data_IF_348605090247
#
_entry.id   IF_348605090247
#
_cell.length_a   1.000
_cell.length_b   1.000
_cell.length_c   1.000
_cell.angle_alpha   90.00
_cell.angle_beta   90.00
_cell.angle_gamma   90.00
#
_symmetry.space_group_name_H-M   'P 1'
#
loop_
_entity.id
_entity.type
_entity.pdbx_description
1 polymer ?
#
# COMPACT_ATOMS: atom_id res chain seq x y z
N UNK A 1 -4.40 9.36 8.04
CA UNK A 1 -4.47 9.81 9.26
C UNK A 1 -6.42 9.95 9.13
N UNK A 2 -6.38 10.44 10.63
CA UNK A 2 -5.90 10.88 11.66
C UNK A 2 -4.84 9.53 12.03
N UNK A 3 -5.34 8.43 12.44
CA UNK A 3 -4.90 7.50 13.07
C UNK A 3 -3.65 6.29 11.77
N UNK A 4 -3.00 7.09 11.45
CA UNK A 4 -1.66 6.88 10.61
C UNK A 4 -0.09 6.58 11.36
N UNK A 5 1.01 5.69 10.25
CA UNK A 5 1.95 6.51 11.28
C UNK A 5 2.86 8.09 10.10
N UNK A 6 2.01 8.57 9.45
CA UNK A 6 2.50 9.70 8.99
C UNK A 6 3.16 9.54 7.17
N UNK A 7 3.93 10.89 6.88
CA UNK A 7 4.31 10.65 5.63
C UNK A 7 5.50 10.72 5.74
N UNK A 8 6.22 10.40 4.73
CA UNK A 8 7.91 10.85 4.71
C UNK A 8 7.94 10.33 2.87
N UNK A 9 8.87 11.68 2.61
CA UNK A 9 9.90 11.83 1.31
C UNK A 9 11.14 11.80 1.79
N UNK A 10 11.75 10.37 1.90
CA UNK A 10 13.57 10.06 2.01
C UNK A 10 14.28 11.25 1.80
N UNK A 11 15.47 11.63 2.57
CA UNK A 11 16.41 13.40 2.20
C UNK A 11 15.65 14.68 2.13
N UNK A 12 13.69 14.34 2.25
CA UNK A 12 13.28 15.63 2.02
C UNK A 12 12.68 16.31 3.41
N UNK A 13 11.75 15.49 3.79
CA UNK A 13 10.29 15.52 4.89
C UNK A 13 9.75 14.52 5.65
N UNK A 14 9.80 14.48 6.50
CA UNK A 14 8.46 13.64 7.59
C UNK A 14 7.54 14.20 7.94
N UNK A 15 6.35 14.19 8.22
CA UNK A 15 4.97 14.60 9.00
C UNK A 15 4.90 13.19 9.69
N UNK A 16 4.69 13.31 11.70
CA UNK A 16 3.97 11.98 11.74
C UNK A 16 5.47 10.93 12.38
N UNK A 17 5.83 9.52 12.44
CA UNK A 17 6.29 8.48 13.71
C UNK A 17 6.84 7.69 12.75
N UNK A 18 7.00 7.99 11.23
CA UNK A 18 8.06 7.03 10.51
C UNK A 18 9.36 7.19 10.75
N UNK A 19 10.31 5.91 11.03
CA UNK A 19 11.66 5.25 11.09
C UNK A 19 12.33 5.67 10.19
N UNK A 20 12.57 7.14 9.89
CA UNK A 20 13.44 7.65 8.81
C UNK A 20 14.82 6.93 8.21
N UNK A 21 15.26 6.48 9.60
CA UNK A 21 16.56 5.58 9.22
C UNK A 21 16.55 4.27 8.43
N UNK A 22 15.14 3.47 7.94
CA UNK A 22 14.88 2.36 7.21
C UNK A 22 14.75 2.59 5.91
N UNK A 23 14.23 4.33 5.51
CA UNK A 23 14.16 4.52 4.32
C UNK A 23 15.07 4.98 3.31
N UNK A 24 15.52 5.00 2.46
CA UNK A 24 16.24 5.16 1.57
C UNK A 24 15.17 6.27 0.08
N UNK A 25 16.09 7.20 -0.25
CA UNK A 25 16.12 7.88 -0.96
C UNK A 25 15.73 7.48 -2.52
N UNK A 26 14.53 7.45 -3.34
CA UNK A 26 14.43 7.13 -4.69
C UNK A 26 12.87 6.96 -5.62
N UNK A 27 12.77 6.22 -6.28
CA UNK A 27 11.54 6.29 -6.73
C UNK A 27 10.05 5.63 -6.87
N UNK A 28 10.59 4.65 -5.67
CA UNK A 28 9.45 3.92 -5.73
C UNK A 28 8.29 4.49 -4.55
N UNK A 29 7.14 4.83 -4.74
CA UNK A 29 5.92 5.06 -4.04
C UNK A 29 4.78 4.42 -2.91
N UNK A 30 4.76 4.33 -1.61
CA UNK A 30 4.25 3.53 -1.07
C UNK A 30 3.06 3.92 0.14
N UNK A 31 1.79 3.18 -0.42
CA UNK A 31 0.80 3.88 0.55
C UNK A 31 0.28 2.57 0.98
N UNK A 32 0.14 2.45 1.98
CA UNK A 32 -0.16 1.51 3.38
C UNK A 32 -1.05 1.87 4.25
N UNK A 33 -2.12 0.99 4.28
CA UNK A 33 -2.94 0.96 5.84
C UNK A 33 -2.01 0.68 7.34
N UNK A 34 -1.29 -0.26 6.68
CA UNK A 34 -0.52 -0.48 8.09
C UNK A 34 0.81 0.06 8.07
N UNK A 35 1.61 0.59 9.50
CA UNK A 35 2.52 1.35 9.42
C UNK A 35 3.95 0.18 9.38
N UNK A 36 3.51 -1.32 10.43
CA UNK A 36 4.65 -1.74 10.48
C UNK A 36 5.00 -2.35 9.12
N UNK A 37 4.10 -3.01 8.19
CA UNK A 37 3.96 -3.50 7.27
C UNK A 37 4.49 -2.46 6.00
N UNK A 38 4.40 -1.07 6.19
CA UNK A 38 5.27 -0.26 5.18
C UNK A 38 6.54 -0.19 5.45
N UNK A 39 6.79 -0.25 7.00
CA UNK A 39 8.12 -0.18 7.34
C UNK A 39 9.00 -1.34 7.16
N UNK A 40 8.11 -2.59 6.98
CA UNK A 40 8.97 -3.75 6.46
C UNK A 40 9.11 -3.17 4.84
N UNK A 41 8.09 -3.05 4.30
CA UNK A 41 8.54 -2.90 2.98
C UNK A 41 10.03 -2.36 2.54
N UNK A 42 10.01 -1.03 3.31
CA UNK A 42 10.62 0.19 3.37
C UNK A 42 11.98 -0.23 3.56
N UNK A 43 12.17 -1.31 4.64
CA UNK A 43 13.44 -1.95 5.23
C UNK A 43 13.87 -2.94 4.05
N UNK A 44 13.29 -3.68 3.35
CA UNK A 44 13.18 -4.55 2.35
C UNK A 44 13.96 -3.90 0.58
N UNK A 45 13.08 -3.12 0.74
CA UNK A 45 13.53 -2.45 -0.58
C UNK A 45 14.63 -1.29 0.06
N UNK A 46 15.33 -0.79 1.30
CA UNK A 46 16.66 -0.04 1.19
C UNK A 46 17.52 -0.90 0.88
N UNK A 47 17.52 -2.83 1.81
CA UNK A 47 18.20 -3.70 1.56
C UNK A 47 19.07 -3.82 -0.04
N UNK A 48 18.12 -4.56 -0.82
CA UNK A 48 17.98 -4.45 -2.19
C UNK A 48 18.65 -3.07 -3.19
N UNK A 49 18.89 -2.13 -2.31
CA UNK A 49 18.83 -0.81 -2.87
C UNK A 49 18.02 0.16 -3.60
N UNK A 50 17.03 -0.34 -3.35
CA UNK A 50 15.46 -0.08 -4.46
C UNK A 50 15.51 1.45 -2.66
N UNK A 51 15.07 2.77 -3.79
CA UNK A 51 14.96 3.99 -2.47
C UNK A 51 12.76 4.01 -3.09
N UNK A 52 12.50 5.33 -2.24
CA UNK A 52 11.57 5.51 -2.02
C UNK A 52 11.26 6.52 -2.51
N UNK A 53 9.91 7.15 -3.23
CA UNK A 53 10.07 8.73 -3.73
C UNK A 53 9.44 8.96 -2.20
N UNK A 54 8.15 9.15 -1.84
CA UNK A 54 7.80 8.81 -0.71
C UNK A 54 6.75 7.90 -0.12
N UNK A 55 6.32 7.84 1.42
CA UNK A 55 5.93 7.01 1.88
C UNK A 55 4.57 7.53 2.46
N UNK A 56 3.62 7.26 2.23
CA UNK A 56 1.77 7.40 2.83
C UNK A 56 1.20 6.35 3.68
N UNK A 57 1.37 6.99 4.79
CA UNK A 57 0.50 6.14 5.85
C UNK A 57 -0.88 6.66 5.97
N UNK A 58 -1.96 5.38 5.57
CA UNK A 58 -3.38 6.11 5.25
C UNK A 58 -3.74 5.60 6.07
N UNK A 59 -3.98 5.21 7.56
CA UNK A 59 -4.34 4.15 8.28
C UNK A 59 -5.71 2.78 8.31
N UNK A 60 -5.42 2.21 9.43
CA UNK A 60 -6.05 1.01 9.41
C UNK A 60 -7.91 1.39 9.49
N UNK A 61 -8.11 2.24 9.94
CA UNK A 61 -9.56 2.45 10.84
C UNK A 61 -10.10 2.80 9.25
N UNK A 62 -11.75 2.73 9.44
CA UNK A 62 -12.90 2.27 8.24
C UNK A 62 -12.93 3.77 7.65
N UNK A 63 -13.07 5.07 8.45
CA UNK A 63 -12.91 6.39 7.99
C UNK A 63 -11.50 6.99 8.22
N UNK A 64 -11.00 7.39 6.95
CA UNK A 64 -9.73 7.94 6.88
C UNK A 64 -9.69 9.30 5.75
N UNK A 65 -8.82 10.51 5.91
CA UNK A 65 -8.83 11.60 5.42
C UNK A 65 -8.38 11.47 4.32
N UNK A 66 -7.41 10.39 3.92
CA UNK A 66 -6.83 10.31 2.53
C UNK A 66 -7.54 8.85 2.06
N UNK A 67 -7.67 8.43 0.71
CA UNK A 67 -7.85 6.55 0.46
C UNK A 67 -6.98 6.15 -0.45
N UNK A 68 -7.05 4.72 -0.67
CA UNK A 68 -5.71 4.51 -1.84
C UNK A 68 -6.17 5.03 -2.79
N UNK A 69 -7.15 5.56 -3.68
CA UNK A 69 -7.26 6.36 -4.83
C UNK A 69 -6.63 7.76 -4.42
N UNK A 70 -6.94 8.53 -3.92
CA UNK A 70 -6.75 9.83 -3.47
C UNK A 70 -4.93 9.90 -3.36
N UNK A 71 -4.26 8.99 -3.04
CA UNK A 71 -2.92 8.62 -3.26
C UNK A 71 -2.04 8.17 -4.38
N UNK A 72 -2.78 7.55 -4.78
CA UNK A 72 -2.40 5.95 -6.12
C UNK A 72 -2.37 7.63 -7.62
N UNK A 73 -3.39 8.66 -7.70
CA UNK A 73 -3.55 9.49 -8.09
C UNK A 73 -2.41 10.44 -8.27
N UNK A 74 -2.21 10.52 -7.12
CA UNK A 74 -1.04 12.10 -6.56
C UNK A 74 0.39 11.24 -7.30
N UNK A 75 0.42 9.69 -7.10
CA UNK A 75 1.51 9.16 -7.69
C UNK A 75 2.02 8.94 -9.25
N UNK A 76 0.73 8.96 -9.96
CA UNK A 76 0.73 8.67 -11.47
C UNK A 76 1.16 10.27 -11.90
N UNK A 77 1.18 10.87 -10.95
CA UNK A 77 1.40 12.55 -11.58
C UNK A 77 2.83 12.92 -11.07
N UNK A 78 3.24 12.40 -9.89
CA UNK A 78 4.56 12.79 -9.63
C UNK A 78 5.57 12.16 -10.48
N UNK A 79 6.65 13.26 -10.82
CA UNK A 79 7.56 13.09 -11.60
C UNK A 79 8.77 12.09 -10.98
N UNK A 80 8.63 12.52 -9.58
CA UNK A 80 9.57 11.74 -8.84
C UNK A 80 9.05 9.92 -8.56
N UNK A 81 8.28 9.52 -8.85
CA UNK A 81 7.69 8.15 -8.88
C UNK A 81 7.30 7.33 -10.29
N UNK A 82 8.24 6.29 -10.31
CA UNK A 82 8.44 5.67 -11.21
C UNK A 82 7.33 4.19 -11.21
N UNK A 83 6.95 3.71 -9.92
CA UNK A 83 6.45 2.33 -9.28
C UNK A 83 5.44 2.88 -8.42
N UNK A 84 4.18 2.37 -8.33
CA UNK A 84 3.41 2.40 -6.62
C UNK A 84 3.41 0.67 -5.44
N UNK A 85 4.01 0.74 -4.78
CA UNK A 85 3.53 -0.66 -3.99
C UNK A 85 3.05 0.15 -2.68
N UNK A 86 1.02 -0.36 -3.00
CA UNK A 86 0.28 -0.74 -2.14
C UNK A 86 -0.15 -1.57 -1.08
N UNK A 87 -0.35 -1.58 0.23
CA UNK A 87 -0.11 -2.46 1.41
C UNK A 87 -1.30 -2.02 1.86
N UNK A 88 -2.31 -3.21 1.47
CA UNK A 88 -3.92 -3.51 2.22
C UNK A 88 -3.94 -4.15 3.02
N UNK A 89 -5.12 -4.70 3.18
CA UNK A 89 -5.84 -5.87 4.06
C UNK A 89 -7.14 -5.91 3.93
N UNK A 90 -7.88 -6.89 4.72
CA UNK A 90 -9.93 -6.99 4.78
C UNK A 90 -10.31 -6.23 5.06
N UNK A 91 -11.48 -6.02 4.40
CA UNK A 91 -12.36 -4.81 4.86
C UNK A 91 -12.21 -3.40 4.07
N UNK A 92 -13.36 -2.87 3.67
CA UNK A 92 -13.93 -2.07 3.03
C UNK A 92 -13.25 -1.97 1.55
N UNK A 93 -14.19 -1.33 0.90
CA UNK A 93 -13.60 -1.38 -0.80
C UNK A 93 -12.49 -0.59 -1.42
N UNK A 94 -11.69 0.22 -0.51
CA UNK A 94 -10.60 1.35 -1.22
C UNK A 94 -9.71 0.28 -2.19
N UNK A 95 -9.22 -0.78 -1.60
CA UNK A 95 -7.99 -1.28 -2.25
C UNK A 95 -8.48 -1.40 -4.08
N UNK A 96 -9.94 -2.32 -3.97
CA UNK A 96 -10.67 -2.12 -5.14
C UNK A 96 -10.64 -1.30 -6.05
N UNK A 97 -11.45 0.32 -5.37
CA UNK A 97 -11.22 1.07 -6.25
C UNK A 97 -10.24 1.96 -6.63
N UNK A 98 -9.17 1.57 -5.83
CA UNK A 98 -7.87 2.14 -6.15
C UNK A 98 -7.48 1.29 -7.73
N UNK A 99 -7.41 0.13 -7.65
CA UNK A 99 -7.15 -1.25 -8.61
C UNK A 99 -7.88 -0.77 -9.61
N UNK A 100 -8.77 -0.13 -9.86
CA UNK A 100 -10.38 0.02 -10.83
C UNK A 100 -9.83 1.62 -11.47
N UNK A 101 -9.23 2.34 -10.93
CA UNK A 101 -8.31 3.43 -10.84
C UNK A 101 -7.20 3.15 -11.43
N UNK A 102 -6.12 2.47 -11.41
CA UNK A 102 -4.92 2.11 -12.06
C UNK A 102 -5.46 1.67 -13.08
N UNK A 103 -6.26 0.61 -13.35
CA UNK A 103 -6.03 0.17 -14.74
C UNK A 103 -6.63 0.79 -16.12
N UNK A 104 -7.55 2.09 -15.44
CA UNK A 104 -7.87 2.82 -16.08
C UNK A 104 -7.28 3.83 -16.86
N UNK A 105 -6.62 4.25 -15.83
CA UNK A 105 -6.05 5.91 -15.53
C UNK A 105 -4.12 5.49 -15.09
N UNK A 106 -4.07 4.58 -14.95
CA UNK A 106 -2.14 4.71 -14.62
C UNK A 106 -1.36 4.06 -15.74
N UNK A 107 0.01 4.84 -15.98
CA UNK A 107 1.02 4.24 -16.73
C UNK A 107 2.45 3.53 -15.96
N UNK A 108 2.01 4.05 -14.48
CA UNK A 108 3.39 3.40 -13.58
C UNK A 108 2.90 2.14 -13.07
N UNK A 109 3.56 1.10 -12.95
CA UNK A 109 3.42 0.17 -12.83
C UNK A 109 2.54 0.08 -11.11
N UNK A 110 1.78 -1.07 -10.47
CA UNK A 110 1.46 -0.71 -9.31
C UNK A 110 1.34 -2.59 -8.87
N UNK A 111 2.33 -2.73 -7.54
CA UNK A 111 2.44 -3.54 -6.98
C UNK A 111 1.00 -3.66 -5.74
N UNK A 112 0.35 -5.05 -5.57
CA UNK A 112 -0.37 -4.77 -4.65
C UNK A 112 0.14 -6.30 -3.53
N UNK A 113 0.25 -5.80 -2.04
CA UNK A 113 -0.37 -6.60 -1.20
C UNK A 113 -0.84 -6.65 -0.25
N UNK A 114 -2.18 -8.16 0.37
CA UNK A 114 -3.25 -7.58 0.65
C UNK A 114 -3.30 -8.46 1.94
N UNK A 115 -3.02 -8.06 3.26
CA UNK A 115 -3.24 -9.33 4.28
C UNK A 115 -4.55 -9.74 4.81
N UNK A 116 -4.27 -10.79 5.40
CA UNK A 116 -5.54 -11.17 5.86
C UNK A 116 -6.08 -12.14 4.94
N UNK A 117 -5.32 -13.19 4.49
CA UNK A 117 -5.77 -14.08 3.29
C UNK A 117 -6.12 -15.48 4.40
N UNK A 118 -5.89 -15.59 5.52
CA UNK A 118 -6.58 -16.30 6.46
C UNK A 118 -7.64 -15.79 7.52
N UNK A 119 -8.13 -15.08 6.99
CA UNK A 119 -8.67 -13.92 8.15
C UNK A 119 -10.38 -14.33 8.03
N UNK A 120 -10.70 -15.29 9.11
CA UNK A 120 -12.51 -15.21 9.43
C UNK A 120 -13.33 -14.42 8.98
N UNK A 121 -14.12 -14.57 8.46
CA UNK A 121 -15.55 -13.37 7.81
C UNK A 121 -15.89 -13.04 9.46
N UNK A 122 -16.51 -11.39 9.68
CA UNK A 122 -16.93 -11.01 10.90
C UNK A 122 -16.33 -10.84 11.89
N UNK A 123 -14.92 -11.49 11.68
CA UNK A 123 -14.24 -10.83 13.30
C UNK A 123 -13.35 -9.47 12.69
N UNK A 124 -13.08 -8.60 13.70
CA UNK A 124 -11.92 -7.58 13.50
C UNK A 124 -10.60 -8.01 13.57
N UNK A 125 -9.45 -8.23 12.24
CA UNK A 125 -8.46 -8.49 12.74
C UNK A 125 -7.39 -6.99 12.51
N UNK A 126 -7.39 -6.78 14.01
CA UNK A 126 -6.10 -5.39 14.34
C UNK A 126 -6.67 -4.42 14.43
N UNK A 127 -7.12 -3.87 13.14
CA UNK A 127 -7.57 -2.36 12.82
C UNK A 127 -8.94 -2.55 12.57
N UNK A 128 -9.47 -1.68 13.26
CA UNK A 128 -10.69 -0.94 12.94
C UNK A 128 -11.63 -1.12 12.03
N UNK A 129 -11.12 -1.12 11.08
CA UNK A 129 -11.35 -1.14 9.44
C UNK A 129 -11.04 -2.43 9.19
N UNK A 130 -10.60 -3.75 9.73
CA UNK A 130 -10.17 -4.64 9.43
C UNK A 130 -11.12 -6.05 9.29
N UNK A 131 -12.42 -6.00 9.16
CA UNK A 131 -13.49 -6.89 9.14
C UNK A 131 -14.29 -6.85 7.48
N UNK A 132 -14.14 -8.10 7.38
CA UNK A 132 -15.02 -8.64 5.86
C UNK A 132 -16.72 -8.78 6.34
N UNK A 133 -17.26 -7.74 5.73
CA UNK A 133 -18.93 -7.20 6.01
C UNK A 133 -19.46 -7.76 5.18
N UNK A 134 -18.76 -7.56 3.60
CA UNK A 134 -19.53 -7.47 2.34
C UNK A 134 -18.66 -8.39 1.32
N UNK A 135 -19.35 -8.55 0.00
CA UNK A 135 -18.40 -9.38 -1.17
C UNK A 135 -17.44 -8.12 -1.48
N UNK A 136 -16.13 -8.69 -1.88
CA UNK A 136 -15.09 -8.11 -2.65
C UNK A 136 -14.20 -7.35 -1.18
N UNK A 137 -14.56 -7.54 0.20
CA UNK A 137 -13.75 -7.34 1.38
C UNK A 137 -12.96 -8.36 1.67
N UNK A 138 -12.84 -9.41 1.41
CA UNK A 138 -12.07 -10.49 2.06
C UNK A 138 -10.37 -10.38 1.08
N UNK A 139 -9.35 -10.36 1.61
CA UNK A 139 -8.34 -10.43 0.64
C UNK A 139 -8.16 -10.83 -0.19
N UNK A 140 -8.99 -12.54 -0.20
CA UNK A 140 -8.55 -13.17 -1.10
C UNK A 140 -9.52 -12.61 -2.75
N UNK A 141 -10.76 -11.99 -2.43
CA UNK A 141 -11.72 -11.66 -3.53
C UNK A 141 -10.62 -10.03 -4.19
N UNK A 142 -10.21 -8.98 -2.95
CA UNK A 142 -9.44 -8.47 -3.59
C UNK A 142 -8.41 -8.64 -4.32
N UNK A 143 -7.23 -9.31 -4.11
CA UNK A 143 -6.31 -10.08 -4.73
C UNK A 143 -6.78 -10.56 -6.30
N UNK A 144 -7.96 -11.24 -6.21
CA UNK A 144 -8.43 -11.49 -7.58
C UNK A 144 -8.84 -10.04 -8.54
N UNK A 145 -9.71 -9.21 -7.92
CA UNK A 145 -10.16 -7.92 -8.48
C UNK A 145 -9.14 -7.11 -8.95
N UNK A 146 -7.86 -7.11 -7.60
CA UNK A 146 -6.36 -6.47 -8.33
C UNK A 146 -5.41 -7.06 -9.32
N UNK A 147 -5.94 -8.68 -9.77
CA UNK A 147 -4.96 -9.01 -10.63
C UNK A 147 -5.99 -8.83 -12.44
N UNK A 148 -7.05 -8.87 -12.00
CA UNK A 148 -8.11 -8.35 -13.05
C UNK A 148 -7.89 -7.06 -13.29
N UNK A 149 -7.27 -6.01 -12.76
CA UNK A 149 -6.86 -4.78 -12.79
C UNK A 149 -5.24 -4.46 -13.29
N UNK A 150 -4.89 -5.23 -13.47
CA UNK A 150 -3.13 -5.30 -14.01
C UNK A 150 -2.48 -5.12 -13.05
N UNK A 151 -3.17 -5.07 -11.04
CA UNK A 151 -1.75 -4.99 -10.14
C UNK A 151 -1.49 -6.55 -9.78
N UNK A 152 0.25 -5.97 -10.15
CA UNK A 152 1.22 -7.33 -9.88
C UNK A 152 0.98 -7.94 -7.88
N UNK A 153 0.25 -8.66 -7.75
CA UNK A 153 0.38 -9.20 -6.55
C UNK A 153 1.66 -10.03 -5.98
N UNK A 154 1.97 -9.48 -4.55
CA UNK A 154 3.11 -9.87 -4.00
C UNK A 154 2.55 -11.11 -3.23
N UNK A 155 3.14 -12.06 -2.56
CA UNK A 155 2.35 -13.30 -2.28
C UNK A 155 2.63 -13.59 -1.06
N UNK A 156 3.35 -12.44 -0.19
CA UNK A 156 3.85 -12.50 1.14
C UNK A 156 4.25 -11.39 1.47
N UNK A 157 4.26 -11.07 2.71
CA UNK A 157 5.08 -9.94 3.15
C UNK A 157 6.62 -9.36 3.15
N UNK A 158 6.98 -10.80 3.47
CA UNK A 158 8.80 -11.27 3.35
C UNK A 158 9.32 -10.68 1.75
N UNK A 159 8.60 -10.76 0.78
CA UNK A 159 8.72 -10.55 -0.87
C UNK A 159 7.70 -9.29 -1.27
N UNK A 160 8.12 -8.53 -0.75
CA UNK A 160 7.43 -7.33 -1.24
C UNK A 160 8.21 -6.14 -1.96
N UNK A 161 9.52 -6.30 -1.39
CA UNK A 161 10.50 -5.45 -1.69
C UNK A 161 11.11 -6.30 -3.02
N UNK A 162 10.88 -7.48 -2.89
CA UNK A 162 11.79 -8.47 -4.28
C UNK A 162 9.97 -8.13 -5.74
N UNK A 163 9.02 -8.21 -5.32
CA UNK A 163 8.07 -8.14 -6.04
C UNK A 163 8.37 -6.86 -6.90
N UNK A 164 8.72 -5.68 -6.92
CA UNK A 164 9.31 -4.77 -7.18
C UNK A 164 10.88 -4.70 -8.33
N UNK A 165 11.30 -6.35 -7.97
CA UNK A 165 12.29 -5.63 -9.00
C UNK A 165 11.66 -6.68 -10.30
N UNK A 166 10.93 -6.83 -10.27
CA UNK A 166 10.44 -7.88 -12.00
C UNK A 166 9.19 -6.90 -12.63
N UNK A 167 9.14 -5.55 -12.61
CA UNK A 167 8.06 -4.65 -12.88
C UNK A 167 9.23 -3.81 -13.90
#
# INVERSE_FOLDING_TARGET
GPNCAGIISPGKSMLGIMPGHIYKEGRVGIISRSGTLGYEAAQQMKNLNIGVSTSVGIGGDPINGSSFRDIIEKFETDDETDAVLMIGEIGGPQEVAAGEFAKENMKKPVIGYIAGLTAPKGRVMGHAGAIVSAYGESAIEKVEILKDCGVTISKNPSVMGLSLIHI
#
